data_IF_680393837730
#
_entry.id   IF_680393837730
#
_cell.length_a   1.000
_cell.length_b   1.000
_cell.length_c   1.000
_cell.angle_alpha   90.00
_cell.angle_beta   90.00
_cell.angle_gamma   90.00
#
_symmetry.space_group_name_H-M   'P 1'
#
loop_
_entity.id
_entity.type
_entity.pdbx_description
1 polymer ?
#
# COMPACT_ATOMS: atom_id res chain seq x y z
N UNK A 1 0.27 17.05 -3.59
CA UNK A 1 0.86 16.96 -5.00
C UNK A 1 0.51 15.70 -6.03
N UNK A 2 -0.15 15.65 -7.47
CA UNK A 2 -0.11 16.27 -8.51
C UNK A 2 -1.53 16.15 -8.71
N UNK A 3 -2.77 17.14 -8.65
CA UNK A 3 -4.51 16.31 -9.01
C UNK A 3 -4.17 15.82 -10.42
N UNK A 4 -3.36 16.31 -11.68
CA UNK A 4 -3.58 16.07 -12.86
C UNK A 4 -3.06 14.42 -12.81
N UNK A 5 -1.95 14.05 -12.40
CA UNK A 5 -1.47 12.63 -12.53
C UNK A 5 -2.61 11.63 -11.67
N UNK A 6 -2.99 11.84 -10.93
CA UNK A 6 -4.63 11.10 -10.22
C UNK A 6 -5.26 10.99 -11.37
N UNK A 7 -5.85 12.16 -11.64
CA UNK A 7 -6.85 12.06 -12.80
C UNK A 7 -6.67 11.18 -13.59
N UNK A 8 -5.30 11.49 -14.60
CA UNK A 8 -5.13 10.50 -15.11
C UNK A 8 -4.96 9.02 -15.26
N UNK A 9 -4.42 8.73 -13.76
CA UNK A 9 -4.40 7.44 -13.53
C UNK A 9 -5.83 6.50 -13.15
N UNK A 10 -6.61 7.30 -12.64
CA UNK A 10 -8.06 7.24 -12.38
C UNK A 10 -8.86 6.97 -13.95
N UNK A 11 -8.80 7.75 -14.93
CA UNK A 11 -9.03 7.54 -16.31
C UNK A 11 -8.89 6.16 -17.12
N UNK A 12 -7.27 6.17 -17.11
CA UNK A 12 -6.64 4.57 -17.46
C UNK A 12 -7.39 3.22 -16.47
N UNK A 13 -7.61 3.45 -15.09
CA UNK A 13 -7.78 2.36 -14.52
C UNK A 13 -9.28 2.35 -14.61
N UNK A 14 -10.16 3.25 -15.04
CA UNK A 14 -11.65 2.96 -15.31
C UNK A 14 -11.64 2.03 -17.08
N UNK A 15 -10.76 1.96 -17.84
CA UNK A 15 -10.67 1.30 -19.27
C UNK A 15 -9.98 -0.09 -18.73
N UNK A 16 -9.19 -0.11 -17.32
CA UNK A 16 -8.54 -1.65 -16.84
C UNK A 16 -10.20 -2.14 -16.16
N UNK A 17 -10.82 -1.65 -15.71
CA UNK A 17 -11.76 -1.96 -14.67
C UNK A 17 -12.85 -2.70 -15.55
N UNK A 18 -13.49 -2.20 -16.63
CA UNK A 18 -13.89 -2.64 -17.62
C UNK A 18 -13.16 -3.81 -18.26
N UNK A 19 -12.07 -3.88 -18.32
CA UNK A 19 -11.68 -5.66 -18.74
C UNK A 19 -11.33 -6.70 -17.24
N UNK A 20 -12.10 -6.47 -16.44
CA UNK A 20 -12.21 -7.08 -14.93
C UNK A 20 -11.16 -6.58 -13.86
N UNK A 21 -11.93 -6.33 -12.82
CA UNK A 21 -11.13 -5.85 -11.67
C UNK A 21 -11.24 -6.98 -10.44
N UNK A 22 -10.90 -8.00 -10.37
CA UNK A 22 -10.65 -8.47 -9.04
C UNK A 22 -10.09 -8.11 -7.59
N UNK A 23 -9.15 -7.56 -8.05
CA UNK A 23 -8.20 -6.69 -7.21
C UNK A 23 -8.79 -5.38 -6.51
N UNK A 24 -9.22 -4.69 -7.27
CA UNK A 24 -10.40 -3.86 -6.99
C UNK A 24 -11.98 -4.01 -5.94
N UNK A 25 -12.07 -5.57 -6.71
CA UNK A 25 -13.42 -6.34 -5.68
C UNK A 25 -13.10 -6.45 -4.67
N UNK A 26 -12.07 -6.93 -4.40
CA UNK A 26 -11.40 -7.71 -3.18
C UNK A 26 -10.98 -6.30 -1.99
N UNK A 27 -10.56 -5.48 -2.61
CA UNK A 27 -10.19 -3.82 -2.09
C UNK A 27 -11.56 -3.82 -0.85
N UNK A 28 -12.82 -3.64 -1.84
CA UNK A 28 -14.07 -3.41 -1.19
C UNK A 28 -14.56 -4.19 -0.47
N UNK A 29 -14.13 -5.50 -0.11
CA UNK A 29 -14.29 -6.31 0.74
C UNK A 29 -14.10 -6.49 2.11
N UNK A 30 -13.06 -6.08 2.05
CA UNK A 30 -12.47 -5.86 3.30
C UNK A 30 -12.05 -4.49 4.09
N UNK A 31 -12.19 -4.50 5.89
CA UNK A 31 -12.49 -3.41 6.24
C UNK A 31 -10.94 -3.05 6.79
N UNK A 32 -10.55 -2.23 5.77
CA UNK A 32 -8.92 -1.94 6.54
C UNK A 32 -8.73 -1.05 7.09
N UNK A 33 -9.47 -0.47 7.66
CA UNK A 33 -9.05 0.44 8.93
C UNK A 33 -9.46 -0.23 10.03
N UNK A 34 -9.83 -1.29 10.05
CA UNK A 34 -10.19 -2.22 11.15
C UNK A 34 -8.80 -2.63 11.62
N UNK A 35 -7.72 -2.62 11.05
CA UNK A 35 -6.34 -2.86 11.02
C UNK A 35 -6.00 -1.75 12.11
N UNK A 36 -6.11 -0.58 11.76
CA UNK A 36 -5.40 0.64 12.25
C UNK A 36 -4.93 0.43 14.20
N UNK A 37 -6.60 0.05 14.82
CA UNK A 37 -6.68 -0.10 16.05
C UNK A 37 -5.43 -1.58 16.91
N UNK A 38 -5.38 -2.16 15.94
CA UNK A 38 -4.50 -3.63 16.37
C UNK A 38 -3.33 -3.31 16.35
N UNK A 39 -2.87 -2.58 15.13
CA UNK A 39 -1.28 -2.00 14.90
C UNK A 39 -1.23 -0.75 15.37
N UNK A 40 -1.86 0.17 16.28
CA UNK A 40 -1.51 1.20 17.20
C UNK A 40 -0.63 1.29 18.01
N UNK A 41 0.41 0.17 17.89
CA UNK A 41 1.41 0.46 19.48
C UNK A 41 2.93 -0.22 18.27
N UNK A 42 3.02 -0.71 17.13
CA UNK A 42 4.12 -0.53 16.15
C UNK A 42 4.77 0.46 15.77
N UNK A 43 3.47 1.65 15.96
CA UNK A 43 4.50 3.21 15.74
C UNK A 43 4.74 3.88 16.84
N UNK A 44 5.53 3.54 17.82
CA UNK A 44 5.91 3.90 18.98
C UNK A 44 6.30 5.77 18.16
N UNK A 45 6.02 6.53 18.09
CA UNK A 45 6.33 7.42 16.94
C UNK A 45 5.16 8.60 17.99
N UNK A 46 5.04 8.72 19.26
CA UNK A 46 4.04 9.73 19.96
C UNK A 46 4.99 10.96 20.55
N UNK A 47 6.72 10.23 20.44
CA UNK A 47 7.61 10.95 21.69
C UNK A 47 8.27 12.33 20.98
N UNK A 48 8.10 12.71 19.81
CA UNK A 48 8.34 13.97 19.06
C UNK A 48 10.28 14.02 19.05
N UNK A 49 10.82 12.51 19.41
CA UNK A 49 12.33 12.85 18.36
C UNK A 49 12.14 12.42 17.27
N UNK A 50 12.67 13.81 16.74
CA UNK A 50 12.72 13.98 15.28
C UNK A 50 12.75 12.68 13.76
N UNK A 51 12.07 12.42 12.77
CA UNK A 51 12.51 11.58 11.54
C UNK A 51 11.30 11.88 10.55
N UNK A 52 11.29 11.12 9.45
CA UNK A 52 10.19 11.12 8.32
C UNK A 52 8.79 10.18 9.09
N UNK A 53 8.16 10.78 8.92
CA UNK A 53 6.89 10.60 8.63
C UNK A 53 6.64 9.00 8.82
N UNK A 54 5.94 7.78 9.30
CA UNK A 54 5.50 6.62 9.21
C UNK A 54 4.55 6.75 7.89
N UNK A 55 5.18 5.69 7.02
CA UNK A 55 3.62 5.47 6.00
C UNK A 55 2.33 5.09 6.88
N UNK A 56 1.28 4.92 6.14
CA UNK A 56 -0.29 4.31 6.81
C UNK A 56 0.30 3.05 7.25
N UNK A 57 -0.01 2.63 8.28
CA UNK A 57 -0.33 1.31 8.59
C UNK A 57 -1.50 0.16 7.49
N UNK A 58 -2.22 0.79 7.25
CA UNK A 58 -3.10 0.79 6.02
C UNK A 58 -2.46 0.09 4.90
N UNK A 59 -1.24 0.82 3.95
CA UNK A 59 -0.37 0.93 3.02
C UNK A 59 -0.13 -0.04 3.09
N UNK A 60 0.28 -0.42 4.41
CA UNK A 60 1.30 -1.16 4.25
C UNK A 60 1.26 -2.65 4.89
N UNK A 61 0.19 -3.06 5.46
CA UNK A 61 -0.46 -4.27 5.29
C UNK A 61 -0.92 -4.48 4.07
N UNK A 62 -1.51 -3.40 2.96
CA UNK A 62 -1.93 -4.11 1.58
C UNK A 62 -0.94 -4.46 0.53
N UNK A 63 0.58 -4.02 1.07
CA UNK A 63 1.39 -4.07 0.39
C UNK A 63 1.94 -5.09 0.76
N UNK A 64 1.87 -6.30 1.65
CA UNK A 64 2.09 -7.54 2.37
C UNK A 64 1.00 -8.28 1.84
N UNK A 65 -0.01 -7.83 1.52
CA UNK A 65 -1.03 -8.66 0.80
C UNK A 65 -0.86 -8.62 -0.46
N UNK A 66 -0.38 -7.80 -1.21
CA UNK A 66 0.00 -7.78 -2.71
C UNK A 66 1.32 -8.72 -2.57
N UNK A 67 2.26 -8.36 -1.73
CA UNK A 67 3.49 -9.81 -1.65
C UNK A 67 3.34 -11.08 -1.66
N UNK A 68 2.52 -11.42 -0.32
CA UNK A 68 1.84 -12.59 -0.29
C UNK A 68 1.02 -13.56 -1.55
N UNK A 69 0.23 -12.61 -2.11
CA UNK A 69 -0.46 -13.37 -3.53
C UNK A 69 0.25 -13.39 -4.23
N UNK A 70 0.72 -12.35 -4.76
CA UNK A 70 1.49 -12.51 -6.43
C UNK A 70 2.93 -13.00 -6.07
N UNK A 71 3.61 -13.57 -4.72
CA UNK A 71 4.58 -13.95 -4.43
C UNK A 71 5.49 -13.18 -4.77
N UNK A 72 5.78 -11.72 -4.50
CA UNK A 72 6.54 -10.91 -4.78
C UNK A 72 7.72 -10.67 -3.63
N UNK A 73 9.26 -10.49 -3.86
CA UNK A 73 10.10 -10.38 -3.33
C UNK A 73 9.91 -8.89 -3.03
N UNK A 74 10.66 -8.74 -1.77
CA UNK A 74 10.67 -7.09 -2.01
C UNK A 74 11.32 -5.94 -2.60
N UNK A 75 12.12 -5.81 -3.36
CA UNK A 75 12.31 -5.48 -4.87
C UNK A 75 11.31 -5.39 -5.92
N UNK A 76 10.72 -6.63 -5.73
CA UNK A 76 9.78 -6.52 -6.83
C UNK A 76 8.29 -6.34 -6.35
N UNK A 77 8.12 -6.14 -5.76
CA UNK A 77 7.02 -5.65 -4.39
C UNK A 77 6.62 -3.82 -4.76
N UNK A 78 8.01 -3.25 -4.39
CA UNK A 78 8.91 -2.23 -4.69
C UNK A 78 7.97 -1.32 -6.35
N UNK A 79 8.66 -2.27 -7.26
CA UNK A 79 8.88 -2.00 -9.01
C UNK A 79 7.04 -2.21 -9.37
N UNK A 80 6.48 -3.59 -9.13
CA UNK A 80 5.65 -3.42 -9.11
C UNK A 80 4.18 -2.62 -9.24
N UNK A 81 4.40 -2.83 -7.34
CA UNK A 81 3.33 -1.39 -7.10
C UNK A 81 3.84 0.05 -7.72
N UNK A 82 5.20 0.33 -7.93
CA UNK A 82 5.07 1.27 -8.70
C UNK A 82 5.29 1.25 -10.55
N UNK A 83 4.79 0.91 -10.95
CA UNK A 83 4.78 0.23 -12.16
C UNK A 83 3.23 0.29 -12.75
N UNK A 84 2.27 -0.81 -11.96
CA UNK A 84 1.24 -1.50 -12.18
C UNK A 84 -0.12 -0.72 -11.44
N UNK A 85 -0.75 -0.02 -12.52
CA UNK A 85 -2.12 0.97 -12.54
C UNK A 85 -3.23 0.10 -11.40
N UNK A 86 -3.41 -1.35 -11.61
CA UNK A 86 -4.41 -2.13 -10.61
C UNK A 86 -3.66 -1.94 -9.08
N UNK A 87 -2.42 -2.19 -8.75
CA UNK A 87 -1.79 -2.24 -7.14
C UNK A 87 -1.75 -0.79 -7.10
N UNK A 88 -1.61 -0.13 -8.11
CA UNK A 88 -1.92 1.64 -7.10
C UNK A 88 -3.32 2.03 -6.53
N UNK A 89 -4.04 1.57 -7.34
CA UNK A 89 -5.68 1.44 -7.04
C UNK A 89 -5.76 0.68 -5.97
N UNK A 90 -5.43 -0.70 -5.72
CA UNK A 90 -5.73 -0.91 -5.07
C UNK A 90 -5.11 -0.38 -3.62
N UNK A 91 -3.91 0.34 -3.33
CA UNK A 91 -3.21 0.57 -2.61
C UNK A 91 -4.02 1.82 -2.08
N UNK A 92 -5.22 2.19 -2.79
CA UNK A 92 -5.43 3.80 -2.54
C UNK A 92 -4.90 4.99 -2.80
N UNK A 93 -4.01 4.92 -4.21
CA UNK A 93 -2.96 5.82 -4.85
C UNK A 93 -2.22 6.57 -3.75
N UNK A 94 -1.34 5.86 -3.10
CA UNK A 94 -0.39 6.48 -2.16
C UNK A 94 0.82 7.33 -3.09
N UNK A 95 0.80 9.23 -2.64
CA UNK A 95 1.94 9.84 -3.66
C UNK A 95 2.67 9.00 -3.33
N UNK A 96 3.75 8.39 -2.19
CA UNK A 96 5.28 7.49 -2.58
C UNK A 96 4.58 6.18 -1.91
N UNK A 97 5.02 5.22 -2.97
CA UNK A 97 5.47 3.74 -2.57
C UNK A 97 6.70 3.27 -1.79
N UNK A 98 6.70 2.86 -0.49
CA UNK A 98 7.84 2.51 0.67
C UNK A 98 8.76 1.58 -0.60
N UNK A 99 9.67 1.64 -0.40
CA UNK A 99 11.11 1.72 -0.59
C UNK A 99 11.00 -0.36 -0.20
N UNK A 100 11.69 -0.62 -0.99
CA UNK A 100 12.02 -2.65 -0.07
C UNK A 100 12.38 -2.45 1.64
N UNK A 101 13.42 -1.61 1.95
CA UNK A 101 14.06 -1.68 3.11
C UNK A 101 12.83 -1.62 4.14
N UNK A 102 11.62 -0.25 3.75
CA UNK A 102 10.85 0.08 4.23
C UNK A 102 10.11 -0.96 4.60
N UNK A 103 9.30 -1.57 3.90
CA UNK A 103 8.58 -2.56 3.80
C UNK A 103 9.08 -3.99 4.87
N UNK A 104 10.54 -4.47 3.95
CA UNK A 104 11.02 -5.16 5.11
C UNK A 104 11.09 -5.04 6.73
N UNK A 105 10.97 -3.36 7.14
CA UNK A 105 11.22 -3.46 8.22
C UNK A 105 9.79 -3.44 9.28
N UNK A 106 9.25 -3.24 7.98
CA UNK A 106 7.62 -3.41 8.91
C UNK A 106 6.88 -4.96 8.96
N UNK A 107 7.51 -5.87 8.20
CA UNK A 107 7.47 -7.08 8.26
C UNK A 107 8.04 -7.28 9.74
N UNK A 108 9.56 -7.05 9.43
CA UNK A 108 10.01 -7.43 11.22
C UNK A 108 9.49 -6.89 12.33
N UNK A 109 8.70 -6.13 12.27
CA UNK A 109 8.16 -5.39 13.53
C UNK A 109 6.06 -6.33 14.10
N UNK A 110 6.28 -7.24 12.66
CA UNK A 110 4.64 -7.60 13.32
C UNK A 110 5.27 -9.36 13.75
N UNK A 111 6.30 -9.64 13.78
CA UNK A 111 6.71 -11.02 13.87
C UNK A 111 7.22 -10.65 15.79
N UNK A 112 7.29 -9.62 16.32
CA UNK A 112 7.62 -9.11 17.78
C UNK A 112 6.42 -9.94 18.13
#
# INVERSE_FOLDING_TARGET
>A
MSTFTNFAIHHEYASLAALGDRLGEVSGLIDWDAFRPLLADLYTNAEGRGGRPNYDVVLMIRLLVLQQWYGLSDPELERQATDRISFRHFLGYPETIPDRSTVWLFRERLIV
#
